data_IF_002660825940
#
_entry.id   IF_002660825940
#
_cell.length_a   1.000
_cell.length_b   1.000
_cell.length_c   1.000
_cell.angle_alpha   90.00
_cell.angle_beta   90.00
_cell.angle_gamma   90.00
#
_symmetry.space_group_name_H-M   'P 1'
#
loop_
_entity.id
_entity.type
_entity.pdbx_description
1 polymer ?
#
# COMPACT_ATOMS: atom_id res chain seq x y z
N UNK A 1 -0.20 -45.11 38.59
CA UNK A 1 0.33 -45.41 37.33
C UNK A 1 -0.51 -45.14 36.00
N UNK A 2 -1.39 -44.46 36.61
CA UNK A 2 -2.86 -43.94 35.40
C UNK A 2 -3.07 -42.40 34.68
N UNK A 3 -1.80 -41.94 35.24
CA UNK A 3 -2.29 -40.24 35.22
C UNK A 3 -0.99 -39.83 34.22
N UNK A 4 -0.19 -40.26 33.67
CA UNK A 4 0.40 -39.99 32.40
C UNK A 4 -0.23 -40.11 30.92
N UNK A 5 -1.31 -40.68 31.12
CA UNK A 5 -1.73 -41.48 29.33
C UNK A 5 -2.98 -40.19 29.04
N UNK A 6 -3.49 -39.77 29.98
CA UNK A 6 -4.39 -38.37 29.81
C UNK A 6 -3.51 -37.51 29.35
N UNK A 7 -2.37 -36.83 29.48
CA UNK A 7 -1.87 -35.39 29.52
C UNK A 7 -1.25 -35.68 28.10
N UNK A 8 -1.01 -37.14 27.89
CA UNK A 8 -0.06 -37.15 26.34
C UNK A 8 -1.61 -36.99 25.31
N UNK A 9 -2.56 -37.61 25.19
CA UNK A 9 -3.64 -37.56 24.66
C UNK A 9 -4.09 -36.14 24.22
N UNK A 10 -4.11 -35.35 25.75
CA UNK A 10 -4.52 -34.07 25.58
C UNK A 10 -3.39 -33.27 24.76
N UNK A 11 -2.36 -33.07 24.94
CA UNK A 11 -1.48 -32.31 24.42
C UNK A 11 -1.29 -32.83 22.58
N UNK A 12 -1.83 -34.28 22.39
CA UNK A 12 -1.65 -34.60 21.03
C UNK A 12 -2.98 -33.87 20.28
N UNK A 13 -4.03 -33.54 20.81
CA UNK A 13 -5.41 -33.00 20.37
C UNK A 13 -5.09 -31.65 20.37
N UNK A 14 -4.67 -30.91 21.48
CA UNK A 14 -3.82 -29.61 21.17
C UNK A 14 -3.49 -28.74 19.93
N UNK A 15 -2.26 -29.95 19.73
CA UNK A 15 -1.04 -29.38 18.78
C UNK A 15 -1.90 -30.01 17.27
N UNK A 16 -2.83 -30.96 17.49
CA UNK A 16 -3.93 -31.02 15.62
C UNK A 16 -4.52 -29.88 15.66
N UNK A 17 -5.31 -29.37 16.84
CA UNK A 17 -6.05 -28.23 16.31
C UNK A 17 -5.21 -26.83 15.68
N UNK A 18 -4.08 -26.49 16.38
CA UNK A 18 -3.12 -25.74 15.88
C UNK A 18 -2.77 -25.93 14.97
N UNK A 19 -2.42 -26.80 14.60
CA UNK A 19 -1.87 -27.10 12.92
C UNK A 19 -3.19 -27.04 12.31
N UNK A 20 -4.17 -27.59 12.29
CA UNK A 20 -5.54 -27.42 11.20
C UNK A 20 -5.64 -25.51 11.22
N UNK A 21 -5.37 -24.73 12.26
CA UNK A 21 -5.96 -23.27 12.31
C UNK A 21 -4.79 -22.52 11.62
N UNK A 22 -3.34 -23.22 11.62
CA UNK A 22 -2.57 -22.52 10.86
C UNK A 22 -2.68 -22.83 9.12
N UNK A 23 -3.20 -24.56 9.16
CA UNK A 23 -3.44 -24.46 7.95
C UNK A 23 -4.52 -23.91 6.99
N UNK A 24 -5.49 -23.55 7.50
CA UNK A 24 -6.77 -22.66 7.72
C UNK A 24 -6.10 -21.39 6.88
N UNK A 25 -5.88 -20.85 8.00
CA UNK A 25 -4.68 -18.94 7.93
C UNK A 25 -4.32 -19.21 6.43
N UNK A 26 -3.32 -19.95 6.33
CA UNK A 26 -2.49 -20.47 5.03
C UNK A 26 -3.07 -20.09 3.89
N UNK A 27 -4.42 -21.36 3.69
CA UNK A 27 -5.23 -20.77 2.84
C UNK A 27 -6.11 -19.83 2.31
N UNK A 28 -6.75 -19.20 3.55
CA UNK A 28 -7.01 -18.16 3.55
C UNK A 28 -6.33 -16.96 2.80
N UNK A 29 -5.51 -16.78 3.10
CA UNK A 29 -4.09 -15.72 2.71
C UNK A 29 -3.38 -16.35 1.49
N UNK A 30 -3.53 -17.34 0.94
CA UNK A 30 -3.43 -17.90 -0.62
C UNK A 30 -4.60 -17.65 -1.41
N UNK A 31 -5.99 -17.65 -0.81
CA UNK A 31 -7.17 -17.02 -1.74
C UNK A 31 -7.48 -15.80 -1.49
N UNK A 32 -6.77 -15.15 -0.65
CA UNK A 32 -6.98 -13.53 -0.72
C UNK A 32 -5.59 -12.63 -2.03
N UNK A 33 -4.54 -13.54 -2.00
CA UNK A 33 -3.31 -13.44 -2.73
C UNK A 33 -3.86 -13.65 -4.36
N UNK A 34 -4.62 -14.33 -4.33
CA UNK A 34 -5.12 -14.93 -5.93
C UNK A 34 -6.42 -14.17 -6.14
N UNK A 35 -7.02 -13.18 -5.25
CA UNK A 35 -7.82 -11.99 -5.66
C UNK A 35 -7.30 -11.16 -6.32
N UNK A 36 -5.71 -11.01 -5.84
CA UNK A 36 -5.28 -9.43 -6.00
C UNK A 36 -5.18 -9.67 -7.75
N UNK A 37 -5.38 -8.41 -8.02
CA UNK A 37 -5.09 -8.07 -9.51
C UNK A 37 -4.08 -8.09 -9.87
N UNK A 38 -3.36 -8.36 -10.89
CA UNK A 38 -1.87 -8.74 -11.46
C UNK A 38 -1.12 -7.13 -11.61
N UNK A 39 -0.06 -7.18 -10.99
CA UNK A 39 0.80 -5.88 -11.51
C UNK A 39 1.08 -5.66 -12.81
N UNK A 40 1.63 -4.68 -13.01
CA UNK A 40 2.07 -4.17 -14.85
C UNK A 40 3.50 -3.86 -14.43
N UNK A 41 4.46 -4.16 -15.27
CA UNK A 41 6.10 -3.86 -15.33
C UNK A 41 5.60 -2.32 -15.98
N UNK A 42 6.12 -1.16 -15.33
CA UNK A 42 6.34 0.41 -15.90
C UNK A 42 7.35 0.39 -16.70
N UNK A 43 7.62 1.47 -17.56
CA UNK A 43 8.44 1.84 -18.75
C UNK A 43 9.63 2.31 -17.22
N UNK A 44 10.80 2.60 -17.79
CA UNK A 44 11.77 2.67 -16.30
C UNK A 44 11.56 4.23 -15.75
N UNK A 45 11.46 5.37 -16.75
CA UNK A 45 11.12 6.37 -16.44
C UNK A 45 9.85 6.55 -15.22
N UNK A 46 8.67 5.80 -15.50
CA UNK A 46 7.85 5.90 -14.94
C UNK A 46 7.75 4.96 -13.64
N UNK A 47 8.46 3.62 -13.73
CA UNK A 47 9.07 2.80 -12.61
C UNK A 47 9.87 4.01 -11.43
N UNK A 48 10.42 4.36 -11.94
CA UNK A 48 11.38 5.79 -11.52
C UNK A 48 10.59 6.62 -10.29
N UNK A 49 9.45 6.81 -10.79
CA UNK A 49 8.58 7.88 -10.04
C UNK A 49 8.24 7.05 -8.32
N UNK A 50 7.77 6.31 -8.88
CA UNK A 50 7.39 4.72 -7.22
C UNK A 50 8.50 4.42 -6.45
N UNK A 51 9.61 4.37 -7.48
CA UNK A 51 10.86 3.98 -6.06
C UNK A 51 11.42 5.37 -5.87
N UNK A 52 11.42 6.23 -6.50
CA UNK A 52 11.49 7.47 -5.64
C UNK A 52 11.03 8.06 -4.48
N UNK A 53 9.26 7.65 -4.83
CA UNK A 53 8.73 7.73 -3.71
C UNK A 53 8.82 7.01 -2.60
N UNK A 54 8.85 5.38 -2.62
CA UNK A 54 9.32 4.69 -1.72
C UNK A 54 10.21 4.70 -1.05
N UNK A 55 11.33 5.55 -1.42
CA UNK A 55 12.56 5.48 -0.72
C UNK A 55 12.42 6.85 -0.11
N UNK A 56 12.20 7.95 -1.00
CA UNK A 56 11.94 9.43 0.14
C UNK A 56 11.02 9.24 1.30
N UNK A 57 10.21 8.27 0.99
CA UNK A 57 8.94 8.22 2.40
C UNK A 57 9.24 7.18 3.29
N UNK A 58 10.16 5.97 3.30
CA UNK A 58 10.84 5.02 4.02
C UNK A 58 11.93 5.72 4.76
N UNK A 59 12.86 6.79 3.74
CA UNK A 59 13.54 7.69 4.96
C UNK A 59 12.79 9.17 5.46
N UNK A 60 12.03 9.06 5.39
CA UNK A 60 11.14 10.16 6.07
C UNK A 60 11.48 11.39 5.75
N UNK A 61 11.84 11.42 4.37
CA UNK A 61 12.21 12.73 3.67
C UNK A 61 10.96 13.32 2.99
N UNK A 62 10.42 14.31 3.72
CA UNK A 62 9.35 14.73 3.53
C UNK A 62 9.76 16.13 1.94
N UNK A 63 11.37 16.56 2.52
CA UNK A 63 11.55 17.55 1.49
C UNK A 63 12.05 16.90 -0.16
N UNK A 64 12.52 15.44 -0.44
CA UNK A 64 12.47 14.92 -0.90
C UNK A 64 11.29 14.38 -1.76
N UNK A 65 10.06 13.85 -0.96
CA UNK A 65 9.34 13.28 -1.31
C UNK A 65 8.24 14.92 -2.19
N UNK A 66 8.19 15.52 -1.74
CA UNK A 66 7.75 17.04 -2.02
C UNK A 66 8.17 17.17 -3.35
N UNK A 67 9.51 17.22 -3.78
CA UNK A 67 10.56 17.14 -4.77
C UNK A 67 10.08 16.21 -6.03
N UNK A 68 9.49 15.52 -6.10
CA UNK A 68 9.07 14.20 -7.23
C UNK A 68 7.53 15.03 -7.30
N UNK A 69 6.80 16.30 -6.55
CA UNK A 69 5.70 16.67 -7.00
C UNK A 69 6.19 17.90 -8.28
N UNK A 70 5.12 18.22 -9.22
CA UNK A 70 4.80 19.14 -9.69
C UNK A 70 4.91 20.79 -8.89
N UNK A 71 5.56 21.81 -9.31
CA UNK A 71 5.28 22.77 -8.33
C UNK A 71 3.71 23.28 -7.78
N UNK A 72 2.87 22.98 -8.63
CA UNK A 72 1.34 23.49 -8.47
C UNK A 72 0.60 21.60 -8.23
N UNK A 73 1.38 20.73 -7.80
CA UNK A 73 0.48 19.79 -7.34
C UNK A 73 -0.12 19.41 -6.36
N UNK A 74 -1.25 18.14 -6.16
CA UNK A 74 -1.46 18.17 -5.20
C UNK A 74 -1.91 16.66 -4.32
N UNK A 75 -1.84 16.60 -3.27
CA UNK A 75 -2.38 15.84 -2.50
C UNK A 75 -3.88 15.19 -2.41
N UNK A 76 -4.70 14.28 -2.17
CA UNK A 76 -5.89 14.72 -2.05
C UNK A 76 -6.05 12.82 -1.00
N UNK A 77 -5.03 12.92 0.25
CA UNK A 77 -4.96 11.77 0.73
C UNK A 77 -6.42 11.80 1.79
N UNK A 78 -6.54 10.45 1.98
CA UNK A 78 -7.49 9.40 2.77
C UNK A 78 -8.24 10.08 3.52
N UNK A 79 -9.79 10.74 3.34
CA UNK A 79 -9.65 11.27 5.29
C UNK A 79 -9.45 12.88 5.59
N UNK A 80 -8.36 13.34 4.44
CA UNK A 80 -7.84 15.15 4.67
C UNK A 80 -8.13 15.97 3.59
N UNK A 81 -8.21 17.05 3.63
CA UNK A 81 -8.57 18.04 3.01
C UNK A 81 -7.53 18.01 1.93
N UNK A 82 -7.85 18.78 0.51
CA UNK A 82 -7.16 18.69 -0.38
C UNK A 82 -5.66 19.77 -0.22
N UNK A 83 -4.61 19.14 -0.34
CA UNK A 83 -2.90 20.30 0.13
C UNK A 83 -2.66 20.57 -1.65
N UNK A 84 -2.06 21.77 -1.78
CA UNK A 84 -1.32 22.04 -3.15
C UNK A 84 0.12 22.79 -2.73
N UNK A 85 0.87 22.35 -3.18
CA UNK A 85 1.67 23.01 -4.13
C UNK A 85 2.64 22.05 -3.08
N UNK A 86 4.69 22.57 -3.50
CA UNK A 86 5.53 21.88 -2.93
C UNK A 86 5.68 21.93 -1.28
N UNK A 87 5.56 23.16 -0.99
CA UNK A 87 5.76 23.60 0.46
C UNK A 87 4.50 23.19 1.34
N UNK A 88 3.72 23.09 0.71
CA UNK A 88 2.25 22.56 1.80
C UNK A 88 2.39 21.10 1.84
N UNK A 89 2.65 20.63 1.16
CA UNK A 89 2.96 18.84 0.56
C UNK A 89 3.99 18.71 1.56
N UNK A 90 5.11 19.38 1.38
CA UNK A 90 6.41 18.59 2.58
C UNK A 90 5.65 19.19 4.27
N UNK A 91 5.23 19.89 4.27
CA UNK A 91 4.43 20.30 5.93
C UNK A 91 3.40 19.17 5.72
N UNK A 92 2.41 19.08 4.91
CA UNK A 92 1.74 17.71 4.85
C UNK A 92 2.25 16.15 5.46
N UNK A 93 3.45 16.17 4.73
CA UNK A 93 4.46 14.58 4.81
C UNK A 93 5.49 14.71 6.28
N UNK A 94 5.50 15.77 6.78
CA UNK A 94 6.73 15.82 7.98
C UNK A 94 6.69 14.52 8.78
N UNK A 95 5.45 14.18 9.31
CA UNK A 95 5.31 13.54 10.26
C UNK A 95 5.14 11.75 9.62
N UNK A 96 5.27 11.54 8.19
CA UNK A 96 5.19 10.60 7.34
C UNK A 96 6.03 9.56 7.20
N UNK A 97 5.77 8.92 6.94
CA UNK A 97 7.16 7.39 6.33
C UNK A 97 6.59 6.30 7.48
N UNK A 98 7.84 5.28 7.21
CA UNK A 98 7.58 3.91 7.16
C UNK A 98 8.07 2.70 6.41
N UNK A 99 7.45 1.90 6.28
CA UNK A 99 7.24 0.74 5.19
C UNK A 99 6.67 1.18 4.31
N UNK A 100 6.58 0.95 3.09
CA UNK A 100 5.97 1.30 1.97
C UNK A 100 6.25 0.34 0.83
N UNK A 101 5.29 -0.12 0.22
CA UNK A 101 5.56 -0.98 -1.27
C UNK A 101 4.37 -0.43 -2.36
N UNK A 102 4.59 0.23 -3.21
CA UNK A 102 3.80 0.14 -4.42
C UNK A 102 3.94 -0.34 -5.82
N UNK A 103 2.52 -0.97 -5.98
CA UNK A 103 2.77 -1.88 -6.87
C UNK A 103 1.85 -1.28 -8.02
N UNK A 104 2.32 -1.38 -9.49
CA UNK A 104 1.59 -0.61 -10.57
C UNK A 104 0.36 -1.85 -10.48
N UNK A 105 -0.84 -1.10 -11.07
CA UNK A 105 -2.06 -2.14 -11.56
C UNK A 105 -2.22 -2.17 -12.94
N UNK A 106 -2.09 -0.68 -13.16
CA UNK A 106 -1.86 0.05 -14.60
C UNK A 106 -1.51 1.53 -14.79
N UNK A 107 -1.30 2.17 -15.85
CA UNK A 107 -0.10 2.93 -16.47
C UNK A 107 -1.19 3.61 -17.91
N UNK A 108 -1.17 4.60 -18.03
CA UNK A 108 -0.97 5.37 -19.94
C UNK A 108 -0.16 6.75 -19.74
N UNK A 109 0.30 6.95 -20.94
CA UNK A 109 0.96 8.43 -21.26
C UNK A 109 0.54 8.72 -22.32
N UNK A 110 0.04 10.11 -22.94
CA UNK A 110 -0.22 10.60 -23.66
C UNK A 110 0.95 11.95 -23.68
N UNK A 111 1.96 12.22 -24.69
CA UNK A 111 2.38 13.21 -24.37
C UNK A 111 3.13 13.74 -23.53
N UNK A 112 2.89 14.68 -23.19
CA UNK A 112 3.04 15.11 -21.52
C UNK A 112 2.20 14.96 -19.84
N UNK A 113 1.20 13.69 -20.59
CA UNK A 113 0.74 13.71 -19.23
C UNK A 113 0.20 12.22 -19.02
N UNK A 114 0.48 11.93 -18.21
CA UNK A 114 0.08 10.19 -18.49
C UNK A 114 -0.70 9.66 -16.75
N UNK A 115 -0.85 8.77 -16.09
CA UNK A 115 -1.07 8.39 -14.93
C UNK A 115 -0.37 7.15 -14.54
N UNK A 116 -0.90 6.46 -13.48
CA UNK A 116 -0.14 5.09 -12.80
C UNK A 116 -1.41 4.99 -11.67
N UNK A 117 -1.88 3.84 -11.77
CA UNK A 117 -3.07 3.09 -11.00
C UNK A 117 -2.37 2.17 -10.04
N UNK A 118 -2.52 2.35 -9.18
CA UNK A 118 -1.67 1.55 -7.89
C UNK A 118 -2.21 0.93 -6.62
N UNK A 119 -1.60 -0.15 -6.25
CA UNK A 119 -1.76 -0.50 -5.06
C UNK A 119 -1.19 -0.31 -4.00
N UNK A 120 -1.17 0.11 -2.35
CA UNK A 120 0.21 0.02 -1.98
C UNK A 120 -0.22 -0.64 -0.88
N UNK A 121 0.87 -1.14 0.18
CA UNK A 121 1.15 -1.49 1.48
C UNK A 121 2.50 -1.91 1.89
N UNK A 122 3.04 -2.41 2.99
CA UNK A 122 4.06 -2.44 4.18
C UNK A 122 5.29 -3.19 3.42
N UNK A 123 4.92 -4.05 2.55
CA UNK A 123 5.92 -4.95 2.02
C UNK A 123 5.73 -5.17 1.06
N UNK A 124 6.81 -6.56 0.29
CA UNK A 124 6.45 -7.29 -0.85
C UNK A 124 5.74 -8.61 -0.48
N UNK A 125 4.91 -9.32 -0.47
CA UNK A 125 4.07 -10.50 -0.42
C UNK A 125 3.22 -10.02 0.81
N UNK A 126 3.38 -8.91 1.15
CA UNK A 126 2.10 -8.90 2.49
C UNK A 126 0.42 -8.10 2.06
N UNK A 127 -0.06 -8.18 2.57
CA UNK A 127 -1.36 -7.55 2.68
C UNK A 127 -1.54 -5.88 2.33
N UNK A 128 -2.10 -5.39 0.59
CA UNK A 128 -2.21 -4.34 0.63
C UNK A 128 -2.57 -3.75 1.13
N UNK A 129 -2.88 -2.45 1.45
CA UNK A 129 -3.25 -1.75 2.72
C UNK A 129 -3.80 -0.51 2.31
N UNK A 130 -3.83 -0.24 0.87
CA UNK A 130 -5.21 0.75 -0.23
C UNK A 130 -4.13 0.88 -1.53
N UNK A 131 -5.09 1.69 -1.80
CA UNK A 131 -5.13 1.51 -3.54
C UNK A 131 -4.74 3.38 -3.77
N UNK A 132 -3.87 4.09 -4.88
CA UNK A 132 -3.57 5.27 -5.54
C UNK A 132 -3.91 5.40 -6.91
N UNK A 133 -4.02 6.42 -7.58
CA UNK A 133 -3.97 7.33 -8.21
C UNK A 133 -2.92 8.29 -8.17
N UNK A 134 -1.78 8.40 -9.27
CA UNK A 134 -0.76 9.60 -9.61
C UNK A 134 -1.08 9.98 -10.91
N UNK A 135 -1.82 10.77 -11.03
CA UNK A 135 -1.55 12.06 -12.23
C UNK A 135 -0.62 12.27 -12.44
N UNK A 136 0.21 12.30 -13.65
CA UNK A 136 1.71 12.56 -14.04
C UNK A 136 2.07 13.28 -15.07
N UNK A 137 2.95 14.65 -15.06
CA UNK A 137 3.21 15.78 -15.96
C UNK A 137 4.68 15.54 -16.14
N UNK A 138 5.09 15.72 -17.46
CA UNK A 138 6.04 15.74 -17.84
C UNK A 138 6.65 17.06 -18.08
N UNK A 139 7.97 17.64 -17.03
CA UNK A 139 8.47 18.62 -17.03
C UNK A 139 8.85 19.57 -18.45
N UNK A 140 10.10 20.49 -18.20
CA UNK A 140 10.51 20.83 -19.72
C UNK A 140 12.16 19.53 -19.80
N UNK A 141 12.37 19.44 -18.78
CA UNK A 141 13.86 18.23 -19.30
C UNK A 141 12.96 16.77 -19.19
N UNK A 142 12.09 16.75 -19.40
CA UNK A 142 11.23 15.40 -19.46
C UNK A 142 11.64 14.73 -18.51
N UNK A 143 10.86 14.63 -17.52
CA UNK A 143 10.77 14.09 -16.07
C UNK A 143 9.97 13.91 -15.86
N UNK A 144 9.22 12.79 -15.60
CA UNK A 144 7.92 12.73 -14.68
C UNK A 144 7.45 13.70 -14.07
N UNK A 145 6.91 14.43 -13.20
CA UNK A 145 6.30 14.93 -11.69
C UNK A 145 4.86 14.26 -11.46
N UNK A 146 5.02 14.20 -10.35
CA UNK A 146 3.11 14.36 -9.75
C UNK A 146 2.70 15.14 -9.89
N UNK A 147 1.42 15.04 -10.70
CA UNK A 147 0.89 16.53 -10.95
C UNK A 147 -0.71 16.59 -9.53
N UNK A 148 -1.01 15.02 -9.36
CA UNK A 148 -1.66 14.76 -8.06
C UNK A 148 -1.37 13.09 -7.54
N UNK A 149 -1.46 13.10 -6.51
CA UNK A 149 -1.21 11.86 -5.79
C UNK A 149 -2.57 11.60 -5.18
N UNK A 150 -4.03 11.02 -5.49
CA UNK A 150 -4.82 10.13 -4.61
C UNK A 150 -4.47 9.10 -3.80
N UNK A 151 -4.76 8.85 -2.93
CA UNK A 151 -4.61 7.83 -2.16
C UNK A 151 -5.53 7.25 -1.35
N UNK A 152 -6.41 6.18 -1.10
CA UNK A 152 -7.44 5.73 -0.40
C UNK A 152 -7.32 4.36 0.48
N UNK A 153 -6.81 4.21 1.76
CA UNK A 153 -7.11 2.90 2.55
C UNK A 153 -8.44 2.13 2.41
N UNK A 154 -7.34 0.54 2.42
CA UNK A 154 -8.59 -0.46 2.09
C UNK A 154 -9.30 -0.74 3.69
N UNK A 155 -10.47 0.35 3.82
CA UNK A 155 -11.39 -0.05 5.45
C UNK A 155 -11.47 -1.69 5.56
N UNK A 156 -10.81 -2.27 6.58
CA UNK A 156 -11.43 -3.52 7.23
C UNK A 156 -12.73 -3.23 7.30
N UNK A 157 -13.92 -3.86 6.85
CA UNK A 157 -15.11 -3.92 7.54
C UNK A 157 -15.34 -4.62 8.65
N UNK A 158 -14.90 -3.94 9.72
CA UNK A 158 -15.29 -4.00 10.98
C UNK A 158 -16.98 -4.19 11.02
N UNK A 159 -17.12 -5.66 11.05
CA UNK A 159 -18.49 -6.00 11.06
C UNK A 159 -19.40 -5.14 12.31
N UNK A 160 -20.63 -4.45 11.35
CA UNK A 160 -21.43 -3.81 12.40
C UNK A 160 -21.69 -4.58 13.94
N UNK A 161 -21.60 -4.11 15.13
CA UNK A 161 -22.41 -4.93 16.17
C UNK A 161 -23.85 -5.25 15.81
N UNK A 162 -23.56 -6.86 16.02
CA UNK A 162 -25.39 -7.37 16.18
C UNK A 162 -26.47 -6.76 16.63
N UNK A 163 -27.36 -5.98 16.61
CA UNK A 163 -28.42 -5.39 17.27
C UNK A 163 -28.74 -6.53 18.39
N UNK A 164 -28.36 -6.43 19.89
CA UNK A 164 -28.74 -7.15 20.92
C UNK A 164 -30.30 -7.14 20.72
N UNK A 165 -30.58 -8.92 21.26
CA UNK A 165 -32.05 -8.96 21.16
C UNK A 165 -32.67 -8.16 22.54
#
# INVERSE_FOLDING_TARGET
>A
MAQSSKTKAFNLVAAQFVLVALLLSSRSQAEELAKALPGVELPPALARVLRDYEHAWQAKDAAGLAALFADDGFVLANGRPPVRGRAAIRDAYQDGGGPLRLRALAYATEGAVGYIIGAYGPGAGEQETGKFVLALRRDAEGRWLIAADMDNANRSRTAAPSPRP
#
